data_IF_189377669587
#
_entry.id   IF_189377669587
#
_cell.length_a   1.000
_cell.length_b   1.000
_cell.length_c   1.000
_cell.angle_alpha   90.00
_cell.angle_beta   90.00
_cell.angle_gamma   90.00
#
_symmetry.space_group_name_H-M   'P 1'
#
loop_
_entity.id
_entity.type
_entity.pdbx_description
1 polymer ?
#
# COMPACT_ATOMS: atom_id res chain seq x y z
N UNK A 1 17.95 11.42 98.49
CA UNK A 1 19.68 11.56 98.73
C UNK A 1 20.13 11.58 97.36
N UNK A 2 20.85 13.13 97.69
CA UNK A 2 21.73 13.91 97.43
C UNK A 2 22.87 13.76 95.65
N UNK A 3 22.27 14.97 95.13
CA UNK A 3 23.39 15.47 95.13
C UNK A 3 24.46 15.79 93.78
N UNK A 4 24.60 16.48 93.16
CA UNK A 4 25.63 17.83 92.54
C UNK A 4 25.40 17.90 91.17
N UNK A 5 24.40 19.29 90.85
CA UNK A 5 25.41 20.45 90.98
C UNK A 5 26.51 20.67 90.29
N UNK A 6 26.42 21.66 89.03
CA UNK A 6 26.71 22.95 88.65
C UNK A 6 28.10 22.48 87.36
N UNK A 7 28.00 23.32 86.10
CA UNK A 7 28.41 24.01 85.66
C UNK A 7 28.01 24.65 84.29
N UNK A 8 28.08 25.89 84.24
CA UNK A 8 27.40 26.67 83.02
C UNK A 8 28.85 27.03 82.71
N UNK A 9 28.65 26.90 81.32
CA UNK A 9 29.40 27.30 79.94
C UNK A 9 29.06 28.23 78.76
N UNK A 10 29.14 29.33 79.08
CA UNK A 10 28.42 30.35 77.77
C UNK A 10 29.57 29.84 76.69
N UNK A 11 28.74 29.17 75.48
CA UNK A 11 29.33 29.43 74.12
C UNK A 11 28.32 30.16 73.82
N UNK A 12 28.83 31.38 73.13
CA UNK A 12 27.91 32.43 72.30
C UNK A 12 28.25 31.58 70.32
N UNK A 13 27.19 30.81 70.06
CA UNK A 13 27.30 30.59 68.91
C UNK A 13 26.69 31.52 67.47
N UNK A 14 27.99 32.11 67.09
CA UNK A 14 27.71 33.13 66.15
C UNK A 14 27.00 32.20 65.09
N UNK A 15 25.68 32.48 64.40
CA UNK A 15 24.90 31.66 63.64
C UNK A 15 25.75 32.65 62.30
N UNK A 16 26.32 32.20 61.50
CA UNK A 16 26.74 32.61 60.42
C UNK A 16 25.92 32.41 59.21
N UNK A 17 25.00 32.93 58.65
CA UNK A 17 23.51 33.50 57.59
C UNK A 17 24.43 32.88 56.60
N UNK A 18 24.74 31.93 55.76
CA UNK A 18 24.87 31.42 54.56
C UNK A 18 23.84 31.92 53.28
N UNK A 19 23.63 33.27 52.52
CA UNK A 19 22.69 33.01 51.42
C UNK A 19 22.88 32.23 50.72
N UNK A 20 22.01 31.13 50.97
CA UNK A 20 21.28 30.16 49.51
C UNK A 20 21.01 30.82 48.29
N UNK A 21 21.91 30.94 47.57
CA UNK A 21 21.19 31.50 46.19
C UNK A 21 20.40 30.23 45.94
N UNK A 22 19.55 30.10 45.44
CA UNK A 22 18.14 29.65 45.10
C UNK A 22 18.52 29.67 43.46
N UNK A 23 19.90 28.88 42.42
CA UNK A 23 19.74 28.88 41.18
C UNK A 23 18.53 28.33 40.39
N UNK A 24 17.24 29.06 40.60
CA UNK A 24 16.57 28.36 39.26
C UNK A 24 17.01 28.01 38.57
N UNK A 25 17.29 26.58 37.74
CA UNK A 25 17.21 26.09 36.59
C UNK A 25 15.43 26.09 36.20
N UNK A 26 15.28 27.69 34.85
CA UNK A 26 14.24 26.92 34.42
C UNK A 26 14.20 26.07 33.34
N UNK A 27 14.17 24.73 33.61
CA UNK A 27 14.11 23.63 32.70
C UNK A 27 13.03 24.30 31.82
N UNK A 28 13.37 24.61 30.79
CA UNK A 28 12.37 24.76 28.88
C UNK A 28 12.64 23.45 29.19
N UNK A 29 11.46 23.08 29.76
CA UNK A 29 10.60 21.68 28.90
C UNK A 29 10.51 22.19 27.48
N UNK A 30 11.16 21.67 26.52
CA UNK A 30 11.15 21.47 25.17
C UNK A 30 9.91 20.56 25.32
N UNK A 31 8.83 20.32 25.46
CA UNK A 31 7.91 19.39 24.87
C UNK A 31 7.52 19.37 23.35
N UNK A 32 8.74 18.63 23.02
CA UNK A 32 8.71 18.11 21.71
C UNK A 32 7.43 17.12 22.00
N UNK A 33 6.01 18.02 21.34
CA UNK A 33 5.19 17.48 21.09
C UNK A 33 5.12 16.38 19.67
N UNK A 34 5.72 15.23 20.35
CA UNK A 34 5.88 13.93 19.73
C UNK A 34 4.34 13.49 19.35
N UNK A 35 4.20 14.14 18.61
CA UNK A 35 2.37 13.59 18.50
C UNK A 35 3.01 12.74 16.81
N UNK A 36 2.62 11.65 17.62
CA UNK A 36 2.77 10.37 16.73
C UNK A 36 3.07 10.71 15.05
N UNK A 37 4.20 10.64 14.52
CA UNK A 37 4.08 10.89 12.61
C UNK A 37 3.17 10.09 12.09
N UNK A 38 1.58 10.65 12.00
CA UNK A 38 0.89 8.96 11.78
C UNK A 38 1.00 9.04 10.05
N UNK A 39 2.11 7.87 10.19
CA UNK A 39 2.30 7.62 8.12
C UNK A 39 1.24 7.33 7.87
N UNK A 40 1.09 7.91 6.20
CA UNK A 40 0.14 7.07 5.17
C UNK A 40 -0.11 5.83 5.18
N UNK A 41 -1.19 5.04 4.57
CA UNK A 41 -1.71 4.28 4.41
C UNK A 41 -1.83 3.23 3.20
N UNK A 42 -1.14 2.94 2.73
CA UNK A 42 -1.32 1.58 1.45
C UNK A 42 -2.14 0.69 1.60
N UNK A 43 -3.07 0.66 0.97
CA UNK A 43 -3.72 -0.61 0.62
C UNK A 43 -3.46 -1.42 -0.75
N UNK A 44 -3.18 -2.52 -1.18
CA UNK A 44 -2.60 -3.14 -2.43
C UNK A 44 -3.44 -4.52 -2.15
N UNK A 45 -4.78 -4.29 -3.06
CA UNK A 45 -5.42 -5.59 -3.43
C UNK A 45 -5.51 -6.01 -4.94
N UNK A 46 -4.95 -7.41 -4.69
CA UNK A 46 -5.30 -7.97 -6.37
C UNK A 46 -4.71 -9.62 -6.06
N UNK A 47 -4.29 -9.89 -7.04
CA UNK A 47 -3.71 -11.23 -7.59
C UNK A 47 -2.08 -11.52 -7.74
N UNK A 48 -1.65 -12.25 -8.48
CA UNK A 48 -0.12 -12.48 -8.42
C UNK A 48 0.49 -11.28 -8.85
N UNK A 49 -0.08 -10.83 -9.73
CA UNK A 49 0.80 -9.27 -10.48
C UNK A 49 0.69 -8.15 -9.41
N UNK A 50 -0.21 -8.48 -8.18
CA UNK A 50 -0.09 -7.32 -6.93
C UNK A 50 0.92 -7.81 -6.02
N UNK A 51 1.26 -9.05 -5.85
CA UNK A 51 2.17 -10.19 -4.98
C UNK A 51 3.43 -9.88 -5.40
N UNK A 52 3.46 -10.19 -6.77
CA UNK A 52 5.17 -9.81 -7.31
C UNK A 52 5.18 -10.89 -7.58
N UNK A 53 4.42 -12.19 -8.07
CA UNK A 53 4.92 -13.21 -8.68
C UNK A 53 6.07 -13.55 -9.79
N UNK A 54 6.99 -14.08 -9.46
CA UNK A 54 8.21 -14.69 -10.54
C UNK A 54 9.30 -13.14 -10.36
N UNK A 55 9.38 -12.18 -9.45
CA UNK A 55 10.36 -11.24 -9.06
C UNK A 55 10.79 -11.58 -8.05
N UNK A 56 11.34 -10.25 -7.37
CA UNK A 56 11.63 -10.33 -6.12
C UNK A 56 11.10 -9.73 -4.96
N UNK A 57 11.10 -9.86 -3.44
CA UNK A 57 10.22 -9.41 -2.81
C UNK A 57 10.03 -8.37 -2.98
N UNK A 58 10.71 -7.15 -2.83
CA UNK A 58 11.02 -5.49 -3.23
C UNK A 58 10.56 -5.25 -4.77
N UNK A 59 10.40 -6.13 -5.49
CA UNK A 59 10.32 -5.72 -6.86
C UNK A 59 8.60 -5.54 -7.68
N UNK A 60 7.89 -6.30 -6.58
CA UNK A 60 6.21 -5.99 -7.11
C UNK A 60 5.92 -4.16 -6.95
N UNK A 61 4.81 -3.82 -7.81
CA UNK A 61 4.72 -2.87 -8.31
C UNK A 61 4.26 -2.06 -6.76
N UNK A 62 3.39 -2.48 -5.90
CA UNK A 62 3.08 -2.02 -4.78
C UNK A 62 4.43 -1.34 -3.78
N UNK A 63 5.35 -2.85 -3.87
CA UNK A 63 6.85 -2.24 -2.84
C UNK A 63 7.43 -0.96 -3.46
N UNK A 64 7.40 -1.69 -5.10
CA UNK A 64 8.18 -0.12 -5.75
C UNK A 64 7.67 1.19 -5.64
N UNK A 65 6.54 1.45 -5.85
CA UNK A 65 5.43 2.39 -5.74
C UNK A 65 5.19 3.06 -4.38
N UNK A 66 5.48 2.08 -3.41
CA UNK A 66 5.92 2.98 -1.85
C UNK A 66 6.76 3.66 -1.97
N UNK A 67 8.13 2.42 -2.05
CA UNK A 67 9.69 3.17 -2.30
C UNK A 67 9.58 4.25 -2.80
N UNK A 68 9.32 4.52 -3.93
CA UNK A 68 9.11 6.00 -4.84
C UNK A 68 8.64 7.05 -3.93
N UNK A 69 7.37 6.66 -3.70
CA UNK A 69 6.79 7.73 -2.88
C UNK A 69 7.10 8.25 -1.40
N UNK A 70 7.78 7.37 -0.99
CA UNK A 70 8.95 7.22 0.40
C UNK A 70 10.18 8.52 0.19
N UNK A 71 11.12 8.15 -0.62
CA UNK A 71 11.87 9.00 -1.60
C UNK A 71 11.35 10.34 -1.98
N UNK A 72 10.37 10.21 -2.35
CA UNK A 72 9.62 11.76 -2.34
C UNK A 72 9.25 13.03 -1.83
N UNK A 73 7.93 12.84 -1.55
CA UNK A 73 7.60 14.06 -0.89
C UNK A 73 6.43 13.68 0.59
N UNK A 74 6.25 11.80 0.28
CA UNK A 74 5.57 11.26 1.04
C UNK A 74 6.53 10.51 2.15
N UNK A 75 6.40 10.74 3.62
CA UNK A 75 7.01 10.13 4.64
C UNK A 75 6.24 9.18 5.21
N UNK A 76 7.15 7.86 5.69
CA UNK A 76 6.30 6.78 6.61
C UNK A 76 5.40 6.41 5.94
N UNK A 77 4.45 6.14 5.10
CA UNK A 77 3.74 5.19 3.61
C UNK A 77 4.13 4.01 4.30
N UNK A 78 3.07 2.76 4.70
CA UNK A 78 3.51 1.67 4.69
C UNK A 78 2.44 0.75 3.89
N UNK A 79 3.05 -0.13 3.76
CA UNK A 79 2.13 -0.71 2.63
C UNK A 79 1.27 -2.48 3.58
N UNK A 80 -0.21 -2.76 2.93
CA UNK A 80 -0.09 -3.84 3.09
C UNK A 80 -0.62 -4.53 2.10
N UNK A 81 -0.55 -5.50 1.66
CA UNK A 81 -1.20 -6.44 0.51
C UNK A 81 -1.96 -7.60 0.80
N UNK A 82 -3.49 -7.19 -0.17
CA UNK A 82 -4.32 -8.43 0.05
C UNK A 82 -4.08 -8.56 -0.99
N UNK A 83 -2.90 -9.85 -1.49
CA UNK A 83 -3.08 -10.60 -2.68
C UNK A 83 -2.58 -12.05 -2.83
N UNK A 84 -3.07 -13.05 -3.74
CA UNK A 84 -2.08 -14.04 -3.82
C UNK A 84 -1.93 -15.12 -5.22
N UNK A 85 -1.49 -15.45 -5.52
CA UNK A 85 -0.96 -16.13 -6.48
C UNK A 85 -2.45 -16.89 -6.92
N UNK A 86 -2.98 -16.71 -8.16
CA UNK A 86 -3.84 -17.46 -8.68
C UNK A 86 -5.18 -16.77 -8.02
N UNK A 87 -5.82 -15.76 -7.07
CA UNK A 87 -7.03 -15.26 -7.10
C UNK A 87 -7.70 -15.10 -8.06
N UNK A 88 -8.64 -15.03 -8.04
CA UNK A 88 -10.03 -14.63 -8.57
C UNK A 88 -10.82 -14.00 -8.08
N UNK A 89 -11.53 -13.04 -8.45
CA UNK A 89 -12.74 -12.11 -7.62
C UNK A 89 -12.95 -12.92 -6.67
N UNK A 90 -13.72 -13.55 -6.45
CA UNK A 90 -14.27 -14.49 -5.60
C UNK A 90 -12.89 -15.28 -4.31
N UNK A 91 -11.85 -14.91 -4.76
CA UNK A 91 -11.24 -15.11 -3.43
C UNK A 91 -10.39 -14.34 -2.72
N UNK A 92 -10.64 -12.64 -3.77
CA UNK A 92 -9.94 -11.72 -3.20
C UNK A 92 -10.92 -11.02 -2.46
N UNK A 93 -12.16 -11.49 -2.61
CA UNK A 93 -13.31 -11.02 -1.89
C UNK A 93 -13.32 -11.09 -0.21
N UNK A 94 -13.12 -13.20 -0.16
CA UNK A 94 -13.33 -14.14 0.53
C UNK A 94 -11.53 -13.28 1.28
N UNK A 95 -10.53 -12.94 0.58
CA UNK A 95 -9.24 -12.68 2.02
C UNK A 95 -9.39 -11.56 2.17
N UNK A 96 -10.55 -10.62 1.50
CA UNK A 96 -10.77 -9.14 2.30
C UNK A 96 -11.56 -9.30 3.14
N UNK A 97 -12.29 -10.21 3.79
CA UNK A 97 -13.80 -10.42 4.27
C UNK A 97 -12.42 -11.66 6.24
N UNK A 98 -11.68 -12.23 5.12
CA UNK A 98 -10.71 -13.28 6.19
C UNK A 98 -9.96 -12.04 7.47
N UNK A 99 -8.59 -11.11 6.29
CA UNK A 99 -8.04 -10.16 6.80
C UNK A 99 -9.06 -8.92 7.73
N UNK A 100 -9.82 -8.55 7.10
CA UNK A 100 -10.97 -7.87 7.60
C UNK A 100 -9.99 -5.95 7.88
N UNK A 101 -9.62 -5.92 7.29
CA UNK A 101 -8.32 -4.46 7.36
C UNK A 101 -8.99 -3.40 8.05
N UNK A 102 -8.83 -2.50 8.67
CA UNK A 102 -9.14 -1.08 8.83
C UNK A 102 -9.54 -0.35 7.75
N UNK A 103 -10.65 0.28 7.52
CA UNK A 103 -11.09 1.18 6.61
C UNK A 103 -10.46 3.06 6.89
N UNK A 104 -8.88 2.89 7.07
CA UNK A 104 -8.45 4.22 6.90
C UNK A 104 -6.88 4.27 6.10
N UNK A 105 -7.14 4.00 4.92
CA UNK A 105 -6.07 3.73 3.75
C UNK A 105 -6.32 5.04 3.32
N UNK A 106 -4.70 6.04 3.17
CA UNK A 106 -4.78 6.87 2.06
C UNK A 106 -4.30 6.88 0.84
N UNK A 107 -4.34 5.30 0.69
CA UNK A 107 -4.28 5.15 -0.88
C UNK A 107 -4.58 3.81 -1.02
N UNK A 108 -5.45 3.12 -2.47
CA UNK A 108 -5.60 1.85 -2.12
C UNK A 108 -5.86 1.95 -4.30
N UNK A 109 -4.64 0.43 -4.40
CA UNK A 109 -4.33 0.28 -5.30
C UNK A 109 -5.29 -1.25 -5.57
N UNK A 110 -6.17 -1.12 -6.60
CA UNK A 110 -6.92 -2.77 -7.07
C UNK A 110 -6.54 -2.92 -8.58
N UNK A 111 -5.59 -4.30 -8.36
CA UNK A 111 -6.10 -5.25 -9.69
C UNK A 111 -6.30 -6.46 -9.34
N UNK A 112 -7.35 -6.82 -10.18
CA UNK A 112 -7.68 -8.71 -10.16
C UNK A 112 -8.80 -8.85 -11.20
N UNK A 113 -9.02 -10.11 -11.61
CA UNK A 113 -9.45 -10.40 -13.07
C UNK A 113 -9.12 -11.64 -13.91
N UNK A 114 -7.53 -11.63 -13.90
CA UNK A 114 -6.91 -12.37 -15.13
C UNK A 114 -7.19 -13.47 -14.75
N UNK A 115 -7.08 -13.96 -13.36
CA UNK A 115 -7.45 -15.66 -13.23
C UNK A 115 -8.86 -16.03 -13.12
N UNK A 116 -9.71 -15.30 -13.39
CA UNK A 116 -11.56 -15.28 -13.82
C UNK A 116 -11.20 -15.68 -15.29
N UNK A 117 -10.33 -15.09 -16.08
CA UNK A 117 -10.51 -15.80 -17.66
C UNK A 117 -9.46 -16.42 -17.74
N UNK A 118 -8.66 -16.37 -16.91
CA UNK A 118 -7.58 -18.32 -17.20
C UNK A 118 -8.13 -18.77 -16.94
N UNK A 119 -9.01 -19.26 -15.77
CA UNK A 119 -9.95 -20.19 -15.10
C UNK A 119 -11.60 -20.27 -16.10
N UNK A 120 -11.45 -19.76 -17.23
CA UNK A 120 -12.66 -19.84 -17.98
C UNK A 120 -13.96 -19.17 -16.76
N UNK A 121 -13.73 -18.92 -16.04
CA UNK A 121 -15.01 -18.73 -14.88
C UNK A 121 -15.85 -17.91 -16.27
N UNK A 122 -17.55 -17.85 -16.01
CA UNK A 122 -17.97 -16.75 -16.92
C UNK A 122 -17.75 -15.68 -16.53
N UNK A 123 -17.96 -14.38 -17.78
CA UNK A 123 -17.76 -13.39 -17.53
C UNK A 123 -18.85 -12.14 -16.58
N UNK A 124 -19.92 -13.03 -16.43
CA UNK A 124 -20.83 -12.65 -15.49
C UNK A 124 -20.69 -12.97 -14.18
N UNK A 125 -19.99 -13.91 -13.54
CA UNK A 125 -18.94 -13.20 -12.20
C UNK A 125 -17.88 -12.65 -12.18
N UNK A 126 -17.55 -11.81 -13.24
CA UNK A 126 -16.67 -11.02 -12.94
C UNK A 126 -17.64 -9.23 -13.14
N UNK A 127 -18.62 -9.48 -13.86
CA UNK A 127 -19.51 -8.68 -14.08
C UNK A 127 -20.44 -8.24 -12.84
N UNK A 128 -20.37 -9.39 -11.63
CA UNK A 128 -21.04 -9.10 -10.58
C UNK A 128 -20.09 -8.87 -9.01
N UNK A 129 -18.94 -9.26 -9.29
CA UNK A 129 -18.14 -9.20 -8.28
C UNK A 129 -17.53 -8.13 -8.16
N UNK A 130 -16.49 -7.94 -9.44
CA UNK A 130 -15.70 -6.73 -9.65
C UNK A 130 -16.41 -5.01 -8.69
N UNK A 131 -17.41 -4.62 -8.90
CA UNK A 131 -18.54 -3.81 -8.64
C UNK A 131 -18.43 -3.81 -6.88
N UNK A 132 -18.27 -5.50 -6.29
CA UNK A 132 -18.18 -5.82 -4.95
C UNK A 132 -16.88 -4.73 -4.32
N UNK A 133 -15.83 -5.30 -5.53
CA UNK A 133 -14.52 -4.98 -5.30
C UNK A 133 -13.99 -3.75 -5.05
N UNK A 134 -14.53 -3.09 -5.99
CA UNK A 134 -14.38 -1.74 -6.15
C UNK A 134 -15.07 -0.95 -4.97
N UNK A 135 -16.46 -1.06 -4.45
CA UNK A 135 -17.24 -0.79 -3.16
C UNK A 135 -16.53 -0.45 -2.00
N UNK A 136 -15.72 -2.19 -1.68
CA UNK A 136 -14.73 -2.45 -0.86
C UNK A 136 -13.37 -1.35 -0.96
N UNK A 137 -12.63 -1.31 -1.78
CA UNK A 137 -11.94 -0.59 -1.92
C UNK A 137 -12.01 0.98 -2.05
N UNK A 138 -13.23 1.31 -1.83
CA UNK A 138 -13.50 2.65 -1.54
C UNK A 138 -14.02 2.65 -0.07
N UNK A 139 -14.38 1.77 0.31
CA UNK A 139 -14.77 1.97 1.59
C UNK A 139 -13.32 1.77 2.43
N UNK A 140 -12.45 0.97 2.17
CA UNK A 140 -11.11 1.16 2.49
C UNK A 140 -9.96 2.30 2.72
N UNK A 141 -10.74 2.78 1.99
CA UNK A 141 -10.06 4.11 1.46
C UNK A 141 -10.94 5.29 2.11
N UNK A 142 -10.69 4.98 3.28
CA UNK A 142 -11.89 6.28 4.24
C UNK A 142 -13.01 6.71 3.97
N UNK A 143 -13.91 5.79 2.74
CA UNK A 143 -14.88 5.96 1.98
C UNK A 143 -14.80 7.19 0.67
N UNK A 144 -13.98 7.73 0.41
CA UNK A 144 -13.34 8.29 -0.61
C UNK A 144 -13.05 7.56 -2.00
N UNK A 145 -13.34 7.78 -2.91
CA UNK A 145 -13.29 7.52 -4.36
C UNK A 145 -12.11 7.80 -5.06
N UNK A 146 -11.32 9.37 -4.40
CA UNK A 146 -9.75 9.86 -4.90
C UNK A 146 -9.11 9.12 -4.62
N UNK A 147 -9.07 8.39 -3.44
CA UNK A 147 -8.22 7.04 -2.43
C UNK A 147 -7.81 5.94 -3.57
N UNK A 148 -8.72 5.78 -4.33
CA UNK A 148 -8.79 4.70 -5.04
C UNK A 148 -8.03 4.72 -6.69
N UNK A 149 -7.11 3.91 -7.11
CA UNK A 149 -5.95 3.39 -7.96
C UNK A 149 -6.91 2.14 -8.38
N UNK A 150 -7.69 1.89 -9.90
CA UNK A 150 -8.19 0.43 -10.06
C UNK A 150 -6.78 0.35 -11.73
N UNK A 151 -6.44 -0.62 -11.40
CA UNK A 151 -5.37 -0.66 -12.67
C UNK A 151 -6.16 -2.06 -13.55
N UNK A 152 -5.52 -2.09 -15.02
CA UNK A 152 -5.87 -3.03 -15.91
C UNK A 152 -5.38 -4.33 -15.35
N UNK A 153 -5.72 -5.18 -15.85
CA UNK A 153 -5.07 -6.41 -15.79
C UNK A 153 -4.12 -6.58 -17.08
N UNK A 154 -3.09 -7.37 -16.89
CA UNK A 154 -2.40 -7.33 -18.00
C UNK A 154 -2.17 -8.23 -18.76
N UNK A 155 -2.37 -8.32 -19.90
CA UNK A 155 -2.69 -9.13 -20.91
C UNK A 155 -1.48 -10.30 -21.11
N UNK A 156 -1.74 -11.25 -20.84
CA UNK A 156 -0.66 -12.44 -20.89
C UNK A 156 -0.74 -12.99 -21.71
N UNK A 157 -1.39 -12.96 -23.14
CA UNK A 157 -1.57 -13.83 -23.99
C UNK A 157 0.28 -12.91 -25.20
N UNK A 158 0.82 -12.14 -24.55
CA UNK A 158 1.73 -11.49 -25.43
C UNK A 158 3.14 -12.31 -24.54
N UNK A 159 3.11 -13.09 -23.26
CA UNK A 159 4.20 -14.58 -22.88
C UNK A 159 4.36 -15.46 -23.50
N UNK A 160 5.11 -16.31 -23.51
CA UNK A 160 6.08 -17.20 -23.59
C UNK A 160 4.64 -18.19 -23.49
N UNK A 161 4.31 -18.78 -22.34
CA UNK A 161 3.24 -19.21 -21.74
C UNK A 161 2.04 -19.31 -22.07
N UNK A 162 1.62 -17.89 -22.39
CA UNK A 162 0.41 -17.49 -22.96
C UNK A 162 0.13 -18.01 -24.59
N UNK A 163 1.49 -17.72 -25.30
CA UNK A 163 1.39 -17.97 -27.13
C UNK A 163 1.86 -19.82 -26.70
N UNK A 164 1.60 -20.33 -25.94
CA UNK A 164 2.12 -21.65 -25.78
C UNK A 164 0.75 -22.55 -25.87
N UNK A 165 -0.18 -21.83 -24.38
CA UNK A 165 -1.09 -22.51 -24.04
C UNK A 165 -2.18 -22.49 -24.16
N UNK A 166 -2.54 -20.79 -25.10
CA UNK A 166 -3.97 -20.56 -25.41
C UNK A 166 -4.03 -20.19 -26.80
N UNK A 167 -4.89 -19.62 -27.19
CA UNK A 167 -5.45 -18.64 -28.35
C UNK A 167 -5.56 -17.69 -28.16
N UNK A 168 -3.75 -16.82 -28.69
CA UNK A 168 -3.59 -15.70 -27.91
C UNK A 168 -4.49 -14.65 -28.42
N UNK A 169 -5.13 -14.28 -29.39
CA UNK A 169 -6.15 -13.39 -29.95
C UNK A 169 -7.63 -13.60 -29.15
N UNK A 170 -7.57 -14.40 -29.23
CA UNK A 170 -9.05 -15.08 -28.41
C UNK A 170 -9.04 -14.65 -26.82
N UNK A 171 -8.04 -14.67 -26.10
CA UNK A 171 -7.13 -13.84 -24.75
C UNK A 171 -7.48 -12.82 -24.86
N UNK A 172 -6.55 -12.49 -25.76
CA UNK A 172 -6.26 -10.08 -25.75
C UNK A 172 -8.03 -9.61 -26.09
N UNK A 173 -8.63 -10.37 -26.64
CA UNK A 173 -9.87 -9.92 -26.95
C UNK A 173 -10.56 -10.21 -25.34
N UNK A 174 -10.49 -11.27 -24.92
CA UNK A 174 -11.55 -11.43 -23.37
C UNK A 174 -10.66 -10.33 -22.59
N UNK A 175 -9.41 -10.28 -22.68
CA UNK A 175 -8.78 -9.27 -21.30
C UNK A 175 -8.91 -8.18 -21.63
N UNK A 176 -9.61 -7.39 -23.23
CA UNK A 176 -9.81 -6.34 -23.35
C UNK A 176 -11.24 -5.97 -23.10
N UNK A 177 -12.64 -7.10 -22.73
CA UNK A 177 -13.56 -7.09 -22.72
C UNK A 177 -13.39 -6.68 -20.88
N UNK A 178 -12.66 -7.06 -20.37
CA UNK A 178 -12.62 -7.02 -18.91
C UNK A 178 -11.84 -5.84 -18.70
N UNK A 179 -11.17 -5.10 -18.86
CA UNK A 179 -10.58 -4.22 -19.24
C UNK A 179 -11.42 -2.83 -19.35
N UNK A 180 -12.18 -3.25 -20.76
CA UNK A 180 -13.56 -2.38 -20.69
C UNK A 180 -14.34 -2.06 -19.73
N UNK A 181 -14.92 -2.76 -19.03
CA UNK A 181 -15.99 -3.48 -18.46
C UNK A 181 -15.57 -2.47 -17.12
N UNK A 182 -14.39 -3.01 -16.55
CA UNK A 182 -13.77 -2.50 -14.98
C UNK A 182 -13.56 -0.71 -15.18
N UNK A 183 -13.05 -0.21 -16.51
CA UNK A 183 -13.01 1.09 -16.67
C UNK A 183 -14.39 2.11 -17.06
N UNK A 184 -15.24 1.27 -17.51
CA UNK A 184 -16.58 1.72 -17.62
C UNK A 184 -17.02 1.80 -15.65
N UNK A 185 -17.03 0.45 -15.09
CA UNK A 185 -17.61 0.85 -13.77
C UNK A 185 -16.22 1.90 -13.03
N UNK A 186 -15.55 1.96 -13.07
CA UNK A 186 -14.69 3.28 -12.04
C UNK A 186 -15.03 4.50 -12.62
N UNK A 187 -15.60 4.63 -14.16
CA UNK A 187 -16.16 5.86 -14.35
C UNK A 187 -17.42 6.49 -13.68
N UNK A 188 -18.22 5.48 -13.96
CA UNK A 188 -19.32 5.42 -13.50
C UNK A 188 -19.16 5.60 -11.74
N UNK A 189 -18.44 5.23 -11.15
CA UNK A 189 -18.10 5.63 -9.64
C UNK A 189 -17.23 6.72 -9.40
N UNK A 190 -16.52 7.39 -10.39
CA UNK A 190 -15.82 8.42 -10.37
C UNK A 190 -14.59 8.00 -9.75
N UNK A 191 -14.10 6.75 -9.93
CA UNK A 191 -12.32 6.27 -9.61
C UNK A 191 -11.64 6.26 -10.48
N UNK A 192 -10.78 6.77 -10.23
CA UNK A 192 -9.36 6.91 -11.74
C UNK A 192 -9.42 5.00 -12.08
N UNK A 193 -9.05 5.14 -12.91
CA UNK A 193 -8.49 3.75 -13.78
C UNK A 193 -7.24 4.02 -14.57
N UNK A 194 -6.23 3.33 -14.39
CA UNK A 194 -4.80 3.65 -14.84
C UNK A 194 -5.11 2.07 -15.76
N UNK A 195 -4.83 2.35 -17.39
CA UNK A 195 -4.61 1.41 -17.87
C UNK A 195 -2.98 1.28 -18.35
N UNK A 196 -2.47 -0.46 -18.05
CA UNK A 196 -1.28 -0.48 -18.25
C UNK A 196 -0.86 -1.71 -19.66
N UNK A 197 -2.29 -1.96 -19.75
CA UNK A 197 -2.44 -3.08 -20.99
C UNK A 197 -1.10 -3.03 -21.94
N UNK A 198 -0.34 -1.97 -22.41
CA UNK A 198 -0.40 -1.77 -23.39
C UNK A 198 1.31 -2.30 -22.68
N UNK A 199 1.36 -2.27 -21.93
CA UNK A 199 2.91 -2.58 -21.27
C UNK A 199 3.04 -3.99 -21.52
N UNK A 200 2.27 -5.29 -21.10
CA UNK A 200 2.31 -6.34 -20.82
C UNK A 200 2.12 -6.77 -22.42
N UNK A 201 1.67 -6.59 -23.31
CA UNK A 201 1.30 -6.76 -24.35
C UNK A 201 2.82 -5.70 -25.29
N UNK A 202 3.77 -5.75 -24.89
CA UNK A 202 5.11 -5.51 -25.02
C UNK A 202 6.42 -7.15 -25.30
N UNK A 203 5.47 -7.95 -24.10
CA UNK A 203 6.04 -9.05 -23.63
C UNK A 203 6.92 -9.69 -24.57
N UNK A 204 6.38 -9.92 -25.66
CA UNK A 204 6.99 -10.82 -26.97
C UNK A 204 8.24 -9.74 -27.91
N UNK A 205 8.00 -8.75 -27.71
CA UNK A 205 9.03 -7.83 -28.56
C UNK A 205 9.83 -7.43 -27.55
N UNK A 206 9.77 -7.26 -26.37
CA UNK A 206 10.61 -6.99 -25.38
C UNK A 206 10.57 -7.78 -23.95
N UNK A 207 11.83 -9.15 -24.34
CA UNK A 207 11.39 -10.19 -23.33
C UNK A 207 11.75 -9.78 -21.68
N UNK A 208 12.76 -8.47 -21.72
CA UNK A 208 12.88 -7.87 -20.46
C UNK A 208 11.71 -7.18 -19.56
N UNK A 209 10.52 -7.55 -20.21
CA UNK A 209 8.95 -7.31 -19.49
C UNK A 209 8.43 -8.12 -19.03
N UNK A 210 8.97 -9.49 -19.14
CA UNK A 210 8.60 -10.53 -18.85
C UNK A 210 9.40 -10.91 -17.45
N UNK A 211 8.49 -11.93 -16.66
CA UNK A 211 9.65 -12.62 -15.71
C UNK A 211 10.41 -13.93 -15.84
N UNK A 212 11.13 -14.30 -15.17
CA UNK A 212 11.88 -15.48 -15.32
C UNK A 212 10.71 -16.87 -15.65
N UNK A 213 9.63 -16.70 -14.88
CA UNK A 213 8.85 -17.54 -15.33
C UNK A 213 8.32 -17.59 -16.33
N UNK A 214 8.38 -17.09 -17.58
CA UNK A 214 7.49 -16.48 -18.93
C UNK A 214 6.28 -16.30 -18.90
N UNK A 215 5.52 -16.05 -17.68
CA UNK A 215 4.06 -15.66 -17.46
C UNK A 215 3.54 -14.35 -17.17
N UNK A 216 4.59 -14.12 -15.82
CA UNK A 216 4.36 -12.75 -15.33
C UNK A 216 5.04 -11.62 -15.07
N UNK A 217 4.84 -10.34 -14.94
CA UNK A 217 5.38 -9.22 -15.56
C UNK A 217 6.89 -9.36 -14.51
N UNK A 218 7.84 -8.46 -15.69
CA UNK A 218 8.92 -8.72 -14.64
C UNK A 218 9.11 -7.62 -13.71
N UNK A 219 10.13 -7.40 -12.98
CA UNK A 219 10.82 -6.01 -12.45
C UNK A 219 10.65 -4.86 -12.98
N UNK A 220 11.06 -5.12 -14.43
CA UNK A 220 11.31 -3.57 -15.36
C UNK A 220 9.93 -3.38 -15.59
N UNK A 221 8.75 -4.35 -16.12
CA UNK A 221 7.93 -3.72 -16.06
C UNK A 221 6.56 -3.00 -15.03
N UNK A 222 7.01 -4.25 -13.84
CA UNK A 222 6.36 -3.17 -13.09
C UNK A 222 7.42 -1.72 -12.44
N UNK A 223 8.28 -1.58 -12.85
CA UNK A 223 8.26 -0.15 -12.70
C UNK A 223 7.89 1.21 -14.05
N UNK A 224 7.52 0.41 -14.87
CA UNK A 224 6.61 1.33 -16.18
C UNK A 224 5.41 1.18 -15.30
N UNK A 225 4.89 0.49 -14.41
CA UNK A 225 3.53 0.27 -14.14
C UNK A 225 3.85 1.79 -13.11
N UNK A 226 4.74 1.57 -12.27
CA UNK A 226 5.29 2.46 -11.37
C UNK A 226 5.14 3.87 -11.82
N UNK A 227 5.90 4.07 -12.88
CA UNK A 227 5.90 5.48 -13.44
C UNK A 227 4.71 5.99 -13.86
N UNK A 228 3.81 5.49 -14.34
CA UNK A 228 1.81 5.44 -14.98
C UNK A 228 1.58 6.01 -13.37
N UNK A 229 1.23 5.41 -12.58
CA UNK A 229 0.81 5.31 -10.97
C UNK A 229 1.08 6.95 -10.41
N UNK A 230 2.45 7.00 -10.80
CA UNK A 230 3.76 8.06 -9.34
C UNK A 230 2.72 8.73 -9.15
N UNK A 231 2.46 10.48 -10.50
CA UNK A 231 1.83 11.59 -9.94
C UNK A 231 0.64 11.23 -9.58
N UNK A 232 -0.12 10.44 -10.21
CA UNK A 232 -1.59 10.37 -9.41
C UNK A 232 -1.59 9.96 -8.12
N UNK A 233 -1.19 8.56 -7.76
CA UNK A 233 -0.70 8.21 -5.89
C UNK A 233 -0.11 9.38 -5.03
N UNK A 234 0.88 10.00 -5.94
CA UNK A 234 1.61 11.01 -5.00
C UNK A 234 0.55 12.30 -4.74
N UNK A 235 -0.12 12.34 -5.95
CA UNK A 235 -1.68 13.44 -5.14
C UNK A 235 -2.45 12.90 -4.90
N UNK A 236 -2.41 12.07 -4.31
CA UNK A 236 -3.54 11.65 -3.35
C UNK A 236 -3.11 11.69 -1.87
N UNK A 237 -2.01 11.85 -2.04
CA UNK A 237 -1.35 11.28 -0.34
C UNK A 237 -0.56 13.04 -0.13
N UNK A 238 -0.96 13.79 -1.02
CA UNK A 238 -1.03 15.33 -0.45
C UNK A 238 -1.78 16.23 0.04
#
# INVERSE_FOLDING_TARGET
>A
MEIFSRVISKFRFRILLIPIFFISCSNSDIDKDLSPISGYKYLAMGDSYTQGEGVCDSCSFPKQLMDSLNKGQVNNLTLLSIAQTGWTTTDLINGVVDINPPNDYDLVTLLIGVNNQFRRIPFSVYEEEFPILLEKAIILGKNDRNKVIVISIPDYSYTPIGQYYTTPEIVSDEISQYNDFASIKCQQENVYFQDITDISRLGLEQPDLVASDNLHLSEVAYSKIVERLFNKASSILQ
#
